data_IF_000437250254
#
_entry.id   IF_000437250254
#
_cell.length_a   1.000
_cell.length_b   1.000
_cell.length_c   1.000
_cell.angle_alpha   90.00
_cell.angle_beta   90.00
_cell.angle_gamma   90.00
#
_symmetry.space_group_name_H-M   'P 1'
#
loop_
_entity.id
_entity.type
_entity.pdbx_description
1 polymer ?
#
# COMPACT_ATOMS: atom_id res chain seq x y z
N UNK A 1 3.14 -15.92 -10.21
CA UNK A 1 2.25 -16.89 -10.22
C UNK A 1 0.85 -16.60 -9.06
N UNK A 2 0.22 -17.46 -8.93
CA UNK A 2 -1.15 -17.36 -8.14
C UNK A 2 -1.96 -16.15 -7.83
N UNK A 3 -2.09 -14.98 -8.62
CA UNK A 3 -2.26 -13.60 -8.34
C UNK A 3 -1.15 -13.37 -7.47
N UNK A 4 0.26 -13.57 -6.68
CA UNK A 4 0.57 -13.07 -6.24
C UNK A 4 1.79 -12.02 -6.93
N UNK A 5 2.25 -11.04 -6.37
CA UNK A 5 3.29 -10.51 -7.05
C UNK A 5 4.46 -9.84 -6.06
N UNK A 6 5.52 -9.78 -6.27
CA UNK A 6 6.00 -8.87 -4.98
C UNK A 6 7.23 -8.46 -6.04
N UNK A 7 7.37 -7.28 -5.29
CA UNK A 7 9.26 -6.91 -6.20
C UNK A 7 9.50 -5.67 -5.22
N UNK A 8 11.38 -5.77 -5.43
CA UNK A 8 11.99 -4.45 -4.62
C UNK A 8 11.63 -3.33 -5.66
N UNK A 9 11.41 -2.43 -4.67
CA UNK A 9 11.60 -1.05 -5.21
C UNK A 9 12.58 0.23 -4.19
N UNK A 10 13.33 0.79 -4.77
CA UNK A 10 13.79 1.97 -4.53
C UNK A 10 13.65 3.10 -5.08
N UNK A 11 13.63 4.40 -4.65
CA UNK A 11 13.15 5.45 -4.82
C UNK A 11 14.45 6.27 -3.97
N UNK A 12 14.17 7.90 -3.82
CA UNK A 12 14.94 9.30 -3.54
C UNK A 12 14.80 8.91 -2.03
N UNK A 13 13.95 8.66 -1.77
CA UNK A 13 14.05 9.02 -0.60
C UNK A 13 13.87 7.81 0.57
N UNK A 14 13.60 6.52 -0.01
CA UNK A 14 13.80 5.33 0.49
C UNK A 14 14.13 4.00 -0.31
N UNK A 15 14.02 3.05 0.22
CA UNK A 15 13.57 1.66 -0.78
C UNK A 15 13.03 0.47 0.23
N UNK A 16 12.76 -0.43 -0.60
CA UNK A 16 11.47 -1.54 0.28
C UNK A 16 11.17 -2.70 -0.92
N UNK A 17 9.90 -2.84 -0.25
CA UNK A 17 9.18 -4.21 -1.01
C UNK A 17 7.58 -3.57 -0.89
N UNK A 18 7.12 -4.10 -1.87
CA UNK A 18 5.86 -4.32 -2.01
C UNK A 18 5.21 -5.54 -2.58
N UNK A 19 4.56 -6.01 -1.85
CA UNK A 19 3.88 -7.67 -1.98
C UNK A 19 2.27 -7.32 -2.16
N UNK A 20 1.52 -7.85 -3.47
CA UNK A 20 0.33 -7.97 -3.90
C UNK A 20 -0.02 -9.34 -3.56
N UNK A 21 -1.49 -9.39 -2.89
CA UNK A 21 -2.01 -11.16 -2.85
C UNK A 21 -3.51 -10.55 -3.53
N UNK A 22 -3.98 -11.78 -3.79
CA UNK A 22 -5.15 -11.95 -4.19
C UNK A 22 -6.48 -10.98 -3.09
N UNK A 23 -5.90 -11.46 -1.67
CA UNK A 23 -6.53 -10.74 -0.50
C UNK A 23 -6.13 -9.32 0.30
N UNK A 24 -5.25 -8.81 -0.32
CA UNK A 24 -4.78 -7.55 -0.10
C UNK A 24 -3.29 -6.99 -0.78
N UNK A 25 -2.42 -5.71 -0.31
CA UNK A 25 -1.36 -5.81 -0.61
C UNK A 25 -0.51 -4.91 0.53
N UNK A 26 1.03 -5.25 0.36
CA UNK A 26 1.12 -4.73 1.90
C UNK A 26 2.76 -3.78 1.09
N UNK A 27 2.92 -2.87 1.67
CA UNK A 27 3.72 -1.60 0.80
C UNK A 27 5.12 -1.21 2.48
N UNK A 28 6.18 -2.00 2.41
CA UNK A 28 6.88 -1.61 3.35
C UNK A 28 8.14 -1.05 2.82
N UNK A 29 8.63 -0.31 3.92
CA UNK A 29 9.35 0.83 3.81
C UNK A 29 10.80 -0.43 4.38
N UNK A 30 11.79 -0.42 4.01
CA UNK A 30 12.90 -1.16 4.52
C UNK A 30 14.27 -0.33 5.14
N UNK A 31 14.18 0.86 4.27
CA UNK A 31 14.79 1.92 4.72
C UNK A 31 14.18 3.60 4.29
N UNK A 32 14.76 4.66 5.11
CA UNK A 32 14.44 5.81 4.60
C UNK A 32 12.67 6.09 5.22
N UNK A 33 12.15 6.50 4.13
CA UNK A 33 10.60 7.24 4.23
C UNK A 33 9.89 6.97 3.16
N UNK A 34 8.54 7.01 2.74
CA UNK A 34 8.03 6.72 1.73
C UNK A 34 7.05 7.94 1.99
N UNK A 35 6.59 9.01 1.63
CA UNK A 35 5.18 9.65 1.36
C UNK A 35 4.15 9.40 0.48
N UNK A 36 3.17 9.22 0.87
CA UNK A 36 1.81 8.80 0.15
C UNK A 36 0.96 9.29 -0.13
N UNK A 37 0.21 10.09 -1.07
CA UNK A 37 -1.09 10.53 -1.24
C UNK A 37 -2.32 9.63 -1.93
N UNK A 38 -1.68 8.65 -2.68
CA UNK A 38 -2.41 7.86 -3.24
C UNK A 38 -1.74 6.49 -3.62
N UNK A 39 -1.95 5.30 -3.80
CA UNK A 39 -1.12 4.16 -4.24
C UNK A 39 -2.57 3.40 -5.69
N UNK A 40 -1.79 3.42 -6.60
CA UNK A 40 -2.92 2.05 -7.46
C UNK A 40 -2.65 0.81 -7.47
N UNK A 41 -3.57 -0.19 -7.34
CA UNK A 41 -3.34 -1.68 -7.33
C UNK A 41 -3.91 -2.07 -8.09
N UNK A 42 -3.62 -3.35 -8.33
CA UNK A 42 -4.65 -4.34 -9.70
C UNK A 42 -5.27 -4.94 -9.15
N UNK A 43 -6.55 -4.12 -8.48
CA UNK A 43 -7.93 -4.59 -7.89
C UNK A 43 -8.78 -5.52 -8.06
N UNK A 44 -8.79 -4.84 -9.52
CA UNK A 44 -9.66 -6.02 -10.65
C UNK A 44 -11.45 -5.74 -10.22
N UNK A 45 -11.68 -4.91 -9.80
CA UNK A 45 -13.00 -4.81 -9.29
C UNK A 45 -13.35 -4.88 -7.80
N UNK A 46 -11.99 -5.23 -6.99
CA UNK A 46 -12.29 -5.59 -5.69
C UNK A 46 -12.17 -4.21 -4.82
N UNK A 47 -13.07 -4.26 -3.95
CA UNK A 47 -13.24 -2.91 -2.95
C UNK A 47 -12.41 -3.34 -2.04
N UNK A 48 -12.01 -2.42 -1.48
CA UNK A 48 -10.97 -2.04 -0.26
C UNK A 48 -11.16 -1.88 0.59
N UNK A 49 -11.52 -2.49 1.61
CA UNK A 49 -12.48 -2.95 2.74
C UNK A 49 -11.72 -2.27 3.88
N UNK A 50 -10.02 -2.26 3.97
CA UNK A 50 -9.68 -1.54 4.91
C UNK A 50 -7.96 -1.00 4.42
N UNK A 51 -7.62 0.30 4.99
CA UNK A 51 -6.36 0.82 4.72
C UNK A 51 -5.37 1.18 5.84
N UNK A 52 -4.30 0.74 6.37
CA UNK A 52 -3.56 0.96 7.87
C UNK A 52 -2.04 0.66 8.00
N UNK A 53 -1.88 1.59 8.65
CA UNK A 53 -0.18 1.79 8.78
C UNK A 53 0.44 1.86 10.44
N UNK A 54 0.49 0.26 10.60
CA UNK A 54 1.06 -0.08 12.04
C UNK A 54 -0.66 -0.60 12.06
N UNK A 55 -1.19 -0.23 13.47
CA UNK A 55 -2.18 -0.32 14.12
C UNK A 55 -3.40 0.74 13.68
N UNK A 56 -2.98 1.67 13.17
CA UNK A 56 -3.67 3.05 12.95
C UNK A 56 -4.45 2.70 11.41
N UNK A 57 -5.71 3.17 11.53
CA UNK A 57 -6.43 3.47 10.34
C UNK A 57 -6.27 4.31 9.78
N UNK A 58 -6.26 4.11 8.48
CA UNK A 58 -6.07 5.26 7.75
C UNK A 58 -7.34 5.57 6.67
N UNK A 59 -8.33 6.66 6.32
CA UNK A 59 -9.24 7.18 5.70
C UNK A 59 -8.92 7.34 4.20
N UNK A 60 -9.47 6.87 3.41
CA UNK A 60 -9.46 6.29 2.03
C UNK A 60 -10.54 6.78 0.93
N UNK A 61 -10.45 7.15 0.03
CA UNK A 61 -11.36 7.17 -1.09
C UNK A 61 -11.12 6.04 -2.16
N UNK A 62 -11.27 5.43 -2.94
CA UNK A 62 -11.56 4.13 -3.76
C UNK A 62 -12.27 4.61 -5.38
N UNK A 63 -11.17 4.66 -6.26
CA UNK A 63 -11.53 5.12 -7.73
C UNK A 63 -10.91 3.95 -8.80
N UNK A 64 -11.94 3.14 -9.26
CA UNK A 64 -11.76 2.07 -9.67
C UNK A 64 -10.29 1.19 -9.16
N UNK A 65 -9.05 1.52 -9.73
CA UNK A 65 -7.91 0.54 -9.19
C UNK A 65 -6.83 1.45 -8.38
N UNK A 66 -7.62 2.74 -8.42
CA UNK A 66 -6.73 3.85 -7.52
C UNK A 66 -7.02 3.82 -5.88
N UNK A 67 -6.25 4.44 -4.87
CA UNK A 67 -6.84 4.57 -3.60
C UNK A 67 -5.91 5.58 -3.29
N UNK A 68 -7.33 6.68 -2.93
CA UNK A 68 -6.74 8.06 -2.50
C UNK A 68 -6.86 7.93 -1.44
N UNK A 69 -5.57 8.29 -0.46
CA UNK A 69 -5.75 8.40 1.14
C UNK A 69 -5.86 9.72 1.69
N UNK A 70 -7.15 10.04 2.32
CA UNK A 70 -7.79 11.62 2.83
C UNK A 70 -6.72 12.37 3.37
N UNK A 71 -5.40 11.98 4.18
CA UNK A 71 -4.39 12.59 4.34
C UNK A 71 -3.06 12.16 3.83
N UNK A 72 -2.28 13.15 3.67
CA UNK A 72 -0.90 12.59 3.72
C UNK A 72 -0.46 11.41 4.21
N UNK A 73 -0.03 10.32 4.00
CA UNK A 73 0.58 9.32 4.87
C UNK A 73 1.95 8.92 5.11
N UNK A 74 2.86 9.09 5.84
CA UNK A 74 3.92 8.93 5.78
C UNK A 74 4.93 7.11 6.29
N UNK A 75 5.06 6.62 5.33
CA UNK A 75 5.28 5.29 5.69
C UNK A 75 7.21 5.43 6.40
N UNK A 76 7.60 5.02 7.53
CA UNK A 76 8.90 5.26 7.51
C UNK A 76 9.32 3.92 7.93
N UNK A 77 11.10 3.29 8.07
CA UNK A 77 11.58 2.37 8.20
C UNK A 77 11.00 1.80 8.91
N UNK A 78 11.01 0.53 8.66
CA UNK A 78 10.21 -0.75 9.61
C UNK A 78 8.87 -1.30 9.54
N UNK A 79 8.33 0.42 8.78
CA UNK A 79 6.70 0.14 8.73
C UNK A 79 6.16 -0.27 7.81
N UNK A 80 5.09 -0.23 7.56
CA UNK A 80 4.34 -1.07 6.37
C UNK A 80 2.84 -0.35 6.21
N UNK A 81 2.62 -0.16 5.09
CA UNK A 81 0.97 0.37 5.14
C UNK A 81 0.52 -0.92 4.25
N UNK A 82 -0.87 -1.61 4.78
CA UNK A 82 -1.50 -2.13 4.22
C UNK A 82 -2.80 -2.06 3.82
N UNK A 83 -2.92 -2.37 2.73
CA UNK A 83 -4.45 -2.45 2.30
C UNK A 83 -5.06 -4.15 2.22
N UNK A 84 -6.38 -4.22 2.25
CA UNK A 84 -7.26 -5.40 2.13
C UNK A 84 -8.66 -5.42 1.57
N UNK A 85 -8.51 -6.21 0.49
CA UNK A 85 -9.59 -6.36 -0.58
C UNK A 85 -10.78 -7.27 0.11
N UNK A 86 -11.84 -7.64 -0.74
CA UNK A 86 -12.76 -8.14 -0.36
C UNK A 86 -13.10 -9.58 -1.41
#
# INVERSE_FOLDING_TARGET
ENGRFRCFWSLDSGWGEVEVTPSGAELRVLYGQLELRSLALPLAGAAVTSVRLGAEEVTFGQDGNSIRLDERVTVLADAALRVHFD
#
